data_IF_314328179814
#
_entry.id   IF_314328179814
#
_cell.length_a   1.000
_cell.length_b   1.000
_cell.length_c   1.000
_cell.angle_alpha   90.00
_cell.angle_beta   90.00
_cell.angle_gamma   90.00
#
_symmetry.space_group_name_H-M   'P 1'
#
loop_
_entity.id
_entity.type
_entity.pdbx_description
1 polymer ?
#
# COMPACT_ATOMS: atom_id res chain seq x y z
N UNK A 1 15.59 96.78 -3.09
CA UNK A 1 15.28 96.41 -1.91
C UNK A 1 14.97 95.34 -2.77
N UNK A 2 15.56 94.07 -2.28
CA UNK A 2 15.17 92.65 -1.97
C UNK A 2 13.50 91.81 -3.19
N UNK A 3 14.17 91.19 -3.79
CA UNK A 3 13.79 90.04 -5.05
C UNK A 3 13.33 89.17 -4.43
N UNK A 4 11.92 88.34 -4.83
CA UNK A 4 11.79 87.09 -3.87
C UNK A 4 11.13 86.71 -5.83
N UNK A 5 11.92 85.45 -5.68
CA UNK A 5 12.00 84.37 -6.53
C UNK A 5 10.55 83.23 -5.97
N UNK A 6 9.31 82.54 -6.54
CA UNK A 6 8.80 81.84 -6.16
C UNK A 6 9.63 80.12 -6.31
N UNK A 7 9.86 79.25 -5.70
CA UNK A 7 10.17 78.05 -5.92
C UNK A 7 9.12 77.55 -6.67
N UNK A 8 9.39 76.96 -7.48
CA UNK A 8 8.60 75.70 -8.47
C UNK A 8 8.61 74.33 -7.79
N UNK A 9 6.98 73.80 -8.15
CA UNK A 9 6.75 72.66 -7.30
C UNK A 9 7.17 71.69 -7.82
N UNK A 10 7.84 70.91 -7.15
CA UNK A 10 8.91 69.49 -7.70
C UNK A 10 7.62 68.10 -7.15
N UNK A 11 6.38 68.05 -8.25
CA UNK A 11 6.21 66.89 -8.28
C UNK A 11 6.42 65.61 -8.49
N UNK A 12 6.88 65.17 -6.95
CA UNK A 12 7.05 63.68 -6.72
C UNK A 12 6.06 62.85 -6.84
N UNK A 13 6.27 62.26 -7.76
CA UNK A 13 5.02 61.43 -8.21
C UNK A 13 5.44 60.24 -9.52
N UNK A 14 6.57 59.52 -8.92
CA UNK A 14 6.44 58.31 -10.00
C UNK A 14 7.11 56.93 -9.20
N UNK A 15 7.12 56.73 -7.90
CA UNK A 15 7.38 55.54 -7.37
C UNK A 15 6.59 54.70 -6.57
N UNK A 16 5.56 55.28 -6.62
CA UNK A 16 4.54 54.41 -5.04
C UNK A 16 3.64 52.98 -6.07
N UNK A 17 3.92 53.28 -7.41
CA UNK A 17 3.40 52.08 -8.14
C UNK A 17 4.69 51.00 -8.40
N UNK A 18 5.76 50.80 -8.07
CA UNK A 18 6.85 49.77 -8.40
C UNK A 18 6.97 48.90 -6.83
N UNK A 19 6.42 49.65 -5.71
CA UNK A 19 6.74 49.14 -4.06
C UNK A 19 5.54 48.59 -4.10
N UNK A 20 4.28 48.64 -4.51
CA UNK A 20 3.00 47.64 -4.81
C UNK A 20 3.02 46.90 -5.24
N UNK A 21 3.59 46.79 -6.32
CA UNK A 21 3.89 45.26 -7.33
C UNK A 21 4.91 44.62 -6.98
N UNK A 22 5.68 44.95 -6.05
CA UNK A 22 6.52 43.67 -5.57
C UNK A 22 6.43 43.28 -4.23
N UNK A 23 5.27 43.86 -3.44
CA UNK A 23 5.27 43.33 -2.21
C UNK A 23 3.71 41.83 -2.11
N UNK A 24 3.49 42.11 -3.61
CA UNK A 24 2.19 40.95 -4.11
C UNK A 24 3.14 39.59 -4.16
N UNK A 25 4.58 39.74 -4.68
CA UNK A 25 5.48 38.57 -5.14
C UNK A 25 5.90 37.46 -4.18
N UNK A 26 5.41 38.13 -2.66
CA UNK A 26 6.08 37.76 -1.99
C UNK A 26 5.02 36.88 -0.86
N UNK A 27 3.67 37.17 -0.95
CA UNK A 27 2.84 36.19 -0.59
C UNK A 27 2.07 35.12 -0.89
N UNK A 28 2.92 34.50 -1.73
CA UNK A 28 2.42 32.74 -2.36
C UNK A 28 2.47 32.35 -1.50
N UNK A 29 1.51 30.98 -0.53
CA UNK A 29 1.43 30.33 0.27
C UNK A 29 1.73 29.39 -0.23
N UNK A 30 2.79 28.69 0.16
CA UNK A 30 3.97 27.66 0.04
C UNK A 30 3.07 26.71 0.51
N UNK A 31 2.66 25.72 -0.60
CA UNK A 31 1.39 24.39 -0.45
C UNK A 31 2.35 23.64 -0.28
N UNK A 32 3.16 22.42 1.07
CA UNK A 32 3.85 21.51 1.28
C UNK A 32 3.13 20.09 1.46
N UNK A 33 3.25 19.87 -0.18
CA UNK A 33 2.99 18.66 -0.36
C UNK A 33 3.86 17.92 0.99
N UNK A 34 3.33 16.78 2.40
CA UNK A 34 4.24 15.80 3.00
C UNK A 34 3.53 14.47 2.48
N UNK A 35 4.38 13.77 2.37
CA UNK A 35 4.45 12.02 1.95
C UNK A 35 4.44 11.55 3.34
N UNK A 36 3.07 10.72 3.30
CA UNK A 36 2.77 10.00 4.55
C UNK A 36 2.68 8.57 4.73
N UNK A 37 2.78 7.76 5.32
CA UNK A 37 2.96 6.45 5.33
C UNK A 37 1.11 5.98 5.57
N UNK A 38 0.19 5.46 4.70
CA UNK A 38 -0.83 4.63 5.41
C UNK A 38 -0.63 3.60 4.96
N UNK A 39 -1.25 2.63 6.47
CA UNK A 39 -1.57 1.10 6.19
C UNK A 39 -2.68 0.64 5.87
N UNK A 40 -2.82 -0.26 5.30
CA UNK A 40 -3.99 -1.30 4.67
C UNK A 40 -3.86 -2.91 5.58
N UNK A 41 -4.97 -2.78 6.50
CA UNK A 41 -4.78 -4.16 7.45
C UNK A 41 -5.77 -4.99 6.41
N UNK A 42 -5.87 -6.64 6.54
CA UNK A 42 -5.88 -7.50 6.01
C UNK A 42 -7.55 -7.78 6.01
N UNK A 43 -7.61 -7.13 7.30
CA UNK A 43 -9.51 -7.19 7.76
C UNK A 43 -10.27 -5.76 8.15
N UNK A 44 -9.57 -4.99 9.11
CA UNK A 44 -9.94 -3.56 9.43
C UNK A 44 -9.24 -3.00 8.35
N UNK A 45 -9.18 -2.93 6.47
CA UNK A 45 -8.90 -2.37 6.05
C UNK A 45 -7.75 -1.20 6.42
N UNK A 46 -7.81 0.14 5.23
CA UNK A 46 -7.36 1.54 5.44
C UNK A 46 -8.13 2.44 6.28
N UNK A 47 -7.19 2.65 7.61
CA UNK A 47 -8.35 3.83 8.80
C UNK A 47 -8.39 4.91 8.25
N UNK A 48 -8.10 5.63 6.96
CA UNK A 48 -8.18 6.95 6.48
C UNK A 48 -9.11 6.95 5.25
N UNK A 49 -9.20 6.04 4.82
CA UNK A 49 -10.04 5.61 3.69
C UNK A 49 -11.63 5.05 4.18
N UNK A 50 -11.54 3.96 5.07
CA UNK A 50 -12.48 2.89 4.91
C UNK A 50 -12.59 2.35 4.26
N UNK A 51 -11.43 1.65 3.07
CA UNK A 51 -10.64 1.02 2.67
C UNK A 51 -11.28 -0.66 2.96
N UNK A 52 -11.66 -1.92 2.76
CA UNK A 52 -11.22 -3.32 3.12
C UNK A 52 -10.74 -3.72 2.10
N UNK A 53 -9.72 -4.57 1.99
CA UNK A 53 -9.22 -5.46 0.94
C UNK A 53 -10.28 -6.39 -0.14
N UNK A 54 -10.90 -6.51 -1.06
CA UNK A 54 -11.44 -7.15 -1.37
C UNK A 54 -10.99 -8.56 -2.08
N UNK A 55 -11.44 -9.79 -1.23
CA UNK A 55 -10.95 -11.06 -1.62
C UNK A 55 -12.02 -11.73 -2.38
N UNK A 56 -11.39 -12.89 -3.35
CA UNK A 56 -12.30 -13.39 -4.52
C UNK A 56 -11.80 -14.57 -4.70
N UNK A 57 -12.33 -15.86 -5.43
CA UNK A 57 -13.74 -15.95 -4.70
C UNK A 57 -13.82 -15.65 -2.97
N UNK A 58 -14.97 -15.64 -2.16
CA UNK A 58 -14.93 -15.24 -1.14
C UNK A 58 -14.89 -16.46 -0.16
N UNK A 59 -15.55 -17.79 -0.73
CA UNK A 59 -15.59 -18.92 -0.10
C UNK A 59 -14.33 -19.55 0.61
N UNK A 60 -12.79 -19.61 -0.22
CA UNK A 60 -11.53 -20.23 0.55
C UNK A 60 -10.50 -19.20 1.22
N UNK A 61 -10.95 -17.96 1.28
CA UNK A 61 -10.73 -16.72 2.24
C UNK A 61 -11.43 -17.00 3.85
N UNK A 62 -10.25 -17.13 4.72
CA UNK A 62 -10.30 -17.45 5.97
C UNK A 62 -9.71 -16.56 7.03
N UNK A 63 -10.03 -15.71 8.24
CA UNK A 63 -9.40 -14.87 8.95
C UNK A 63 -8.64 -15.49 9.91
N UNK A 64 -8.17 -14.50 11.39
CA UNK A 64 -7.51 -15.30 12.69
C UNK A 64 -9.33 -16.14 13.45
N UNK A 65 -10.28 -16.13 12.91
CA UNK A 65 -11.37 -16.80 13.76
C UNK A 65 -11.88 -18.34 12.99
N UNK A 66 -10.86 -18.82 12.41
CA UNK A 66 -10.55 -20.07 11.73
C UNK A 66 -10.37 -20.78 12.39
N UNK A 67 -10.91 -21.76 13.60
CA UNK A 67 -11.24 -22.77 14.24
C UNK A 67 -10.19 -24.30 13.17
N UNK A 68 -11.27 -24.23 12.23
CA UNK A 68 -10.94 -25.86 11.83
C UNK A 68 -9.32 -25.29 10.30
N UNK A 69 -8.92 -23.99 10.33
CA UNK A 69 -7.70 -24.10 9.72
C UNK A 69 -6.63 -24.42 10.53
N UNK A 70 -5.71 -25.09 9.27
CA UNK A 70 -4.26 -26.47 10.25
C UNK A 70 -3.09 -25.13 10.02
N UNK A 71 -2.88 -23.96 9.14
CA UNK A 71 -2.08 -22.88 9.39
C UNK A 71 -2.61 -21.70 10.15
N UNK A 72 -2.61 -21.38 11.47
CA UNK A 72 -2.83 -20.58 12.30
C UNK A 72 -1.74 -19.87 12.99
N UNK A 73 -1.37 -18.44 12.43
CA UNK A 73 -0.71 -17.06 12.94
C UNK A 73 -0.84 -16.58 14.57
N UNK A 74 0.25 -16.49 15.02
CA UNK A 74 -0.08 -15.69 16.30
C UNK A 74 -0.41 -14.09 16.19
N UNK A 75 -1.66 -14.08 16.64
CA UNK A 75 -2.04 -12.87 16.80
C UNK A 75 -1.18 -11.45 17.32
N UNK A 76 -0.42 -12.37 18.31
CA UNK A 76 0.85 -10.81 19.11
C UNK A 76 1.87 -10.53 17.58
N UNK A 77 1.90 -11.28 16.31
CA UNK A 77 3.19 -11.09 15.65
C UNK A 77 2.56 -10.63 14.50
N UNK A 78 1.43 -10.92 14.01
CA UNK A 78 0.36 -10.44 12.94
C UNK A 78 0.23 -8.86 13.19
N UNK A 79 0.50 -8.14 11.68
CA UNK A 79 -0.21 -6.84 12.05
C UNK A 79 -1.31 -6.43 12.64
N UNK A 80 -1.70 -5.51 13.48
CA UNK A 80 -2.81 -5.28 14.10
C UNK A 80 -3.97 -6.83 14.79
N UNK A 81 -3.01 -7.82 14.73
CA UNK A 81 -3.40 -8.91 15.16
C UNK A 81 -4.81 -10.22 13.90
N UNK A 82 -4.83 -9.30 12.82
CA UNK A 82 -5.38 -9.60 11.76
C UNK A 82 -4.19 -10.32 10.44
N UNK A 83 -5.08 -11.23 10.11
CA UNK A 83 -4.79 -11.85 8.88
C UNK A 83 -5.75 -12.30 7.78
N UNK A 84 -5.60 -12.74 6.47
CA UNK A 84 -6.61 -13.00 5.81
C UNK A 84 -5.93 -14.35 4.95
N UNK A 85 -6.37 -15.52 4.74
CA UNK A 85 -5.85 -16.30 3.86
C UNK A 85 -6.35 -17.47 3.08
N UNK A 86 -5.91 -17.95 2.18
CA UNK A 86 -6.79 -19.00 1.17
C UNK A 86 -5.55 -19.99 0.81
N UNK A 87 -6.36 -21.40 0.44
CA UNK A 87 -5.39 -22.17 -0.24
C UNK A 87 -6.34 -22.34 -1.39
N UNK A 88 -5.54 -22.20 -2.48
CA UNK A 88 -5.54 -22.59 -3.53
C UNK A 88 -5.10 -23.88 -4.10
N UNK A 89 -6.21 -24.19 -4.75
CA UNK A 89 -5.93 -25.43 -5.55
C UNK A 89 -6.34 -25.60 -7.48
N UNK A 90 -5.67 -26.56 -7.81
CA UNK A 90 -6.01 -26.28 -9.26
C UNK A 90 -7.09 -26.33 -9.89
N UNK A 91 -8.15 -27.19 -9.16
CA UNK A 91 -9.54 -27.07 -9.67
C UNK A 91 -10.29 -25.54 -9.24
N UNK A 92 -9.84 -24.67 -8.53
CA UNK A 92 -10.23 -23.20 -7.95
C UNK A 92 -9.29 -22.35 -9.36
N UNK A 93 -10.25 -22.09 -10.00
CA UNK A 93 -9.75 -21.37 -11.17
C UNK A 93 -8.51 -20.16 -10.83
N UNK A 94 -8.95 -19.61 -9.64
CA UNK A 94 -8.59 -18.38 -9.10
C UNK A 94 -8.66 -17.79 -7.81
N UNK A 95 -7.62 -17.46 -6.80
CA UNK A 95 -8.14 -16.91 -5.37
C UNK A 95 -6.98 -15.66 -5.65
N UNK A 96 -7.52 -14.58 -5.47
CA UNK A 96 -7.09 -13.62 -5.29
C UNK A 96 -7.49 -12.73 -4.45
N UNK A 97 -6.51 -11.41 -4.34
CA UNK A 97 -7.15 -10.35 -3.05
C UNK A 97 -6.88 -8.85 -3.39
N UNK A 98 -7.54 -7.73 -3.63
CA UNK A 98 -7.53 -6.71 -4.16
C UNK A 98 -6.91 -5.49 -3.58
N UNK A 99 -5.88 -4.68 -3.25
CA UNK A 99 -5.85 -3.59 -2.66
C UNK A 99 -6.06 -2.23 -3.50
N UNK A 100 -6.84 -1.12 -3.15
CA UNK A 100 -7.08 -0.01 -3.59
C UNK A 100 -6.07 1.25 -3.01
N UNK A 101 -5.19 2.01 -3.42
CA UNK A 101 -4.75 3.23 -3.10
C UNK A 101 -4.67 4.55 -3.59
N UNK A 102 -4.47 5.10 -3.13
CA UNK A 102 -3.71 7.10 -4.00
C UNK A 102 -2.89 7.16 -3.57
N UNK A 103 -1.74 7.12 -4.30
CA UNK A 103 0.07 7.44 -3.76
C UNK A 103 1.09 6.84 -4.57
N UNK A 104 2.13 7.43 -4.01
CA UNK A 104 3.57 7.04 -5.45
C UNK A 104 4.12 6.44 -4.89
N UNK A 105 3.82 4.87 -3.87
CA UNK A 105 4.41 3.72 -3.68
C UNK A 105 3.48 2.93 -2.64
N UNK A 106 4.13 1.63 -3.05
CA UNK A 106 3.28 0.64 -1.93
C UNK A 106 4.30 -0.73 -1.85
N UNK A 107 4.34 -1.35 -0.36
CA UNK A 107 4.69 -2.75 -0.54
C UNK A 107 3.28 -3.32 0.43
N UNK A 108 3.38 -4.79 -0.25
CA UNK A 108 2.62 -5.86 0.56
C UNK A 108 3.30 -6.68 0.98
N UNK A 109 3.36 -6.87 2.43
CA UNK A 109 3.59 -8.10 3.42
C UNK A 109 2.83 -9.54 3.79
N UNK A 110 3.28 -10.35 4.05
CA UNK A 110 3.18 -11.78 4.13
C UNK A 110 3.18 -12.44 4.93
N UNK A 111 2.41 -13.31 5.32
CA UNK A 111 2.84 -14.22 6.75
C UNK A 111 3.17 -15.45 6.00
N UNK A 112 3.84 -16.32 5.87
CA UNK A 112 5.03 -17.53 4.89
C UNK A 112 4.81 -18.60 5.76
N UNK A 113 4.09 -19.84 5.47
CA UNK A 113 4.25 -20.98 6.36
C UNK A 113 5.65 -21.84 5.59
N UNK A 114 6.15 -22.54 6.82
CA UNK A 114 7.59 -23.61 6.58
C UNK A 114 6.87 -25.24 6.62
N UNK A 115 7.23 -26.00 7.45
CA UNK A 115 6.30 -26.89 7.62
C UNK A 115 4.89 -26.50 8.73
N UNK A 116 4.51 -27.59 8.43
CA UNK A 116 3.06 -27.65 9.53
C UNK A 116 2.70 -28.51 10.57
N UNK A 117 2.74 -28.74 11.43
CA UNK A 117 2.24 -29.32 12.41
C UNK A 117 1.27 -30.85 12.54
N UNK A 118 0.54 -30.42 11.13
CA UNK A 118 -0.27 -31.24 10.67
C UNK A 118 0.30 -32.21 9.49
N UNK A 119 1.46 -32.43 9.32
CA UNK A 119 2.18 -32.96 8.58
C UNK A 119 2.42 -32.34 7.22
N UNK A 120 2.81 -33.11 5.80
CA UNK A 120 3.27 -33.02 4.41
C UNK A 120 2.20 -32.80 3.71
N UNK A 121 0.83 -33.35 4.12
CA UNK A 121 -0.73 -32.65 3.46
C UNK A 121 -1.19 -31.66 3.76
N UNK A 122 -0.43 -30.64 4.24
CA UNK A 122 -0.54 -29.08 4.32
C UNK A 122 0.04 -28.82 3.04
N UNK A 123 -0.86 -27.98 2.76
CA UNK A 123 -0.49 -26.93 1.59
C UNK A 123 0.42 -25.39 2.01
N UNK A 124 1.67 -25.24 2.29
CA UNK A 124 1.96 -24.35 2.74
C UNK A 124 3.17 -23.62 1.58
N UNK A 125 3.52 -23.68 0.60
CA UNK A 125 4.19 -23.29 -0.69
C UNK A 125 3.44 -22.07 -0.49
N UNK A 126 4.00 -21.11 -1.38
CA UNK A 126 2.78 -19.37 -1.88
C UNK A 126 3.73 -19.41 -2.97
N UNK A 127 2.99 -18.86 -4.17
CA UNK A 127 2.93 -18.92 -5.59
C UNK A 127 2.26 -17.50 -5.93
N UNK A 128 2.45 -16.59 -6.40
CA UNK A 128 1.63 -15.06 -6.47
C UNK A 128 1.88 -14.53 -8.05
N UNK A 129 1.38 -14.38 -8.48
CA UNK A 129 1.19 -12.42 -9.51
C UNK A 129 0.68 -11.68 -9.10
N UNK A 130 1.55 -10.53 -9.38
CA UNK A 130 1.67 -9.74 -8.97
C UNK A 130 0.48 -8.06 -10.24
N UNK A 131 -0.48 -8.01 -10.20
CA UNK A 131 -0.47 -6.88 -11.06
C UNK A 131 -0.85 -5.44 -10.71
N UNK A 132 -0.59 -4.51 -11.39
CA UNK A 132 -0.67 -2.71 -11.05
C UNK A 132 -1.19 -2.56 -12.10
N UNK A 133 -2.61 -1.88 -11.72
CA UNK A 133 -3.08 -0.71 -12.68
C UNK A 133 -3.68 -1.89 -13.97
N UNK A 134 -3.93 -3.05 -13.64
CA UNK A 134 -4.06 -4.50 -14.66
C UNK A 134 -3.16 -4.69 -15.96
N UNK A 135 -1.81 -4.50 -15.44
CA UNK A 135 -0.44 -4.90 -15.46
C UNK A 135 0.66 -5.49 -14.87
N UNK A 136 1.46 -6.90 -15.53
CA UNK A 136 1.94 -7.36 -15.00
C UNK A 136 2.91 -6.55 -13.66
N UNK A 137 3.57 -6.63 -12.70
CA UNK A 137 4.01 -6.09 -11.99
C UNK A 137 5.01 -6.66 -11.88
N UNK A 138 4.76 -8.28 -11.14
CA UNK A 138 5.65 -9.62 -10.96
C UNK A 138 4.94 -10.31 -10.44
N UNK A 139 5.99 -11.63 -10.10
CA UNK A 139 5.57 -12.59 -9.04
C UNK A 139 6.48 -12.68 -7.99
N UNK A 140 6.02 -14.00 -6.70
CA UNK A 140 6.57 -14.11 -6.07
C UNK A 140 6.50 -15.64 -5.38
N UNK A 141 7.24 -16.36 -5.29
CA UNK A 141 7.48 -17.50 -4.78
C UNK A 141 8.31 -17.50 -3.64
N UNK A 142 7.49 -18.48 -2.23
CA UNK A 142 8.51 -19.17 -1.76
C UNK A 142 7.93 -21.00 -1.18
N UNK A 143 9.21 -21.62 -1.51
CA UNK A 143 9.40 -23.02 -1.08
C UNK A 143 9.58 -22.82 0.67
N UNK A 144 8.86 -23.92 1.19
CA UNK A 144 8.60 -24.07 2.98
C UNK A 144 9.92 -24.40 3.11
N UNK A 145 10.67 -23.99 4.19
CA UNK A 145 11.72 -25.08 4.86
C UNK A 145 11.20 -25.95 5.50
N UNK A 146 11.26 -27.40 4.96
CA UNK A 146 10.81 -28.39 5.71
C UNK A 146 11.48 -28.69 6.63
N UNK A 147 12.21 -27.90 7.75
CA UNK A 147 13.27 -27.92 8.93
C UNK A 147 12.63 -27.96 10.01
N UNK A 148 11.96 -26.55 9.82
CA UNK A 148 10.63 -25.93 10.99
C UNK A 148 9.53 -25.69 10.99
N UNK A 149 8.79 -25.72 11.87
CA UNK A 149 7.26 -25.35 11.76
C UNK A 149 7.30 -23.64 12.21
N UNK A 150 7.64 -23.25 12.19
CA UNK A 150 7.85 -21.42 12.40
C UNK A 150 7.24 -20.68 11.08
N UNK A 151 6.46 -19.91 11.14
CA UNK A 151 5.53 -19.19 10.55
C UNK A 151 6.72 -17.64 10.57
N UNK A 152 7.14 -17.15 9.36
CA UNK A 152 7.66 -15.73 8.48
C UNK A 152 6.94 -15.09 8.71
N UNK A 153 7.23 -14.05 9.69
CA UNK A 153 6.03 -12.59 9.77
C UNK A 153 6.97 -11.34 8.90
N UNK A 154 6.11 -10.53 8.35
CA UNK A 154 6.58 -9.36 7.49
C UNK A 154 7.43 -9.51 6.40
N UNK A 155 6.64 -10.45 5.77
CA UNK A 155 7.51 -10.65 4.79
C UNK A 155 7.64 -9.74 3.53
N UNK A 156 8.29 -9.06 3.02
CA UNK A 156 7.68 -8.09 1.68
C UNK A 156 7.59 -8.75 0.26
N UNK A 157 6.36 -9.44 -0.23
CA UNK A 157 6.68 -10.13 -1.22
C UNK A 157 6.20 -8.98 -2.37
N UNK A 158 6.01 -7.68 -2.41
CA UNK A 158 6.00 -6.80 -3.43
C UNK A 158 5.87 -5.21 -2.79
N UNK A 159 7.08 -4.34 -3.87
CA UNK A 159 7.14 -2.94 -3.71
C UNK A 159 7.16 -2.54 -4.82
N UNK A 160 6.67 -1.31 -4.80
CA UNK A 160 6.52 -0.63 -6.25
C UNK A 160 6.49 0.89 -5.56
N UNK A 161 7.49 1.93 -6.11
CA UNK A 161 7.75 2.79 -6.27
C UNK A 161 8.01 4.40 -7.32
N UNK A 162 7.68 5.41 -6.95
CA UNK A 162 7.88 6.31 -8.57
C UNK A 162 6.69 5.74 -9.62
N UNK A 163 5.40 5.71 -8.81
CA UNK A 163 3.97 5.92 -8.98
C UNK A 163 3.47 7.85 -9.14
N UNK A 164 2.73 7.66 -10.47
CA UNK A 164 2.05 8.81 -10.17
C UNK A 164 1.13 8.97 -9.13
N UNK A 165 1.18 10.09 -8.63
CA UNK A 165 -0.03 10.10 -7.50
C UNK A 165 -1.13 10.69 -8.13
N UNK A 166 -1.90 9.14 -8.36
CA UNK A 166 -3.72 8.36 -8.52
C UNK A 166 -3.73 7.59 -7.94
N UNK A 167 -4.60 7.81 -8.22
CA UNK A 167 -5.43 6.18 -7.55
C UNK A 167 -4.89 4.53 -8.89
N UNK A 168 -4.60 3.99 -7.70
CA UNK A 168 -3.99 2.52 -8.38
C UNK A 168 -4.74 1.30 -7.65
N UNK A 169 -5.19 0.59 -8.67
CA UNK A 169 -5.41 -1.10 -8.12
C UNK A 169 -4.51 -1.88 -8.20
N UNK A 170 -3.98 -3.08 -7.02
CA UNK A 170 -3.33 -3.86 -7.30
C UNK A 170 -3.79 -5.22 -6.90
N UNK A 171 -3.33 -6.18 -8.01
CA UNK A 171 -4.29 -7.01 -7.51
C UNK A 171 -3.08 -8.49 -7.40
N UNK A 172 -3.25 -9.23 -6.30
CA UNK A 172 -2.14 -10.12 -5.71
C UNK A 172 -3.20 -11.37 -6.26
N UNK A 173 -2.85 -12.06 -7.31
CA UNK A 173 -3.48 -13.79 -6.97
C UNK A 173 -2.23 -14.78 -7.72
N UNK A 174 -3.15 -15.85 -7.25
CA UNK A 174 -3.09 -17.35 -7.38
C UNK A 174 -4.07 -17.93 -8.36
N UNK A 175 -3.31 -18.05 -9.89
CA UNK A 175 -4.30 -18.49 -11.15
C UNK A 175 -2.93 -19.66 -11.84
N UNK A 176 -3.92 -20.69 -12.23
CA UNK A 176 -2.88 -21.50 -13.33
C UNK A 176 -1.68 -21.64 -12.63
N UNK A 177 -1.63 -22.26 -11.85
CA UNK A 177 -0.29 -22.96 -10.91
C UNK A 177 -1.13 -24.31 -10.91
N UNK A 178 0.21 -25.43 -10.94
CA UNK A 178 -0.40 -27.18 -11.34
C UNK A 178 -0.28 -27.14 -10.08
N UNK A 179 -0.24 -26.76 -9.00
CA UNK A 179 0.12 -27.11 -7.55
C UNK A 179 -0.86 -26.12 -6.59
N UNK A 180 -1.27 -27.08 -5.34
CA UNK A 180 -2.23 -26.22 -4.38
C UNK A 180 -1.09 -24.98 -3.79
N UNK A 181 -1.56 -23.92 -3.29
CA UNK A 181 -0.70 -22.44 -2.96
C UNK A 181 -1.56 -22.38 -1.67
N UNK A 182 -0.37 -22.03 -0.62
CA UNK A 182 -1.29 -21.22 0.63
C UNK A 182 -0.88 -19.49 0.28
N UNK A 183 -1.73 -18.57 0.78
CA UNK A 183 -1.48 -17.34 0.25
C UNK A 183 -2.19 -16.79 1.82
N UNK A 184 -1.28 -16.20 2.40
CA UNK A 184 -1.74 -15.40 3.86
C UNK A 184 -1.29 -13.88 3.71
N UNK A 185 -2.07 -12.68 3.37
CA UNK A 185 -2.22 -11.64 3.50
C UNK A 185 -2.12 -10.93 4.96
N UNK A 186 -1.21 -10.19 5.00
CA UNK A 186 -1.14 -9.50 6.54
C UNK A 186 -1.40 -8.10 6.54
N UNK A 187 -0.70 -7.46 5.93
CA UNK A 187 -0.94 -5.79 5.87
C UNK A 187 -0.39 -5.24 4.22
N UNK A 188 -0.26 -4.40 3.99
CA UNK A 188 0.23 -3.29 3.19
C UNK A 188 -0.01 -1.84 3.55
N UNK A 189 1.48 -0.95 3.30
CA UNK A 189 1.72 -0.03 3.24
C UNK A 189 1.52 1.23 1.74
N UNK A 190 1.16 2.15 1.84
CA UNK A 190 1.29 2.91 0.87
C UNK A 190 1.78 4.44 1.13
N UNK A 191 2.13 5.27 0.50
CA UNK A 191 2.43 6.67 1.05
C UNK A 191 2.28 7.84 -0.89
#
# INVERSE_FOLDING_TARGET
MYKWTRPGTVTASRNRAFYRTLCLLFAIPVCHAILVNQTIDSNKGDPVTGFVPIYQPQGPWADQTCSGCYIQPDTTKAFDGTWNAATYHPELQNVNFTLRFTGVAVWVFFILSNANVHGPGTTTNTQVNITLDGQHAGSFSHDPDLTTQDLIYNVPIFSQSGLANAPHELVVATNDYPISTFINFDWAIYR
#
